data_IF_944060070711
#
_entry.id   IF_944060070711
#
_cell.length_a   1.000
_cell.length_b   1.000
_cell.length_c   1.000
_cell.angle_alpha   90.00
_cell.angle_beta   90.00
_cell.angle_gamma   90.00
#
_symmetry.space_group_name_H-M   'P 1'
#
loop_
_entity.id
_entity.type
_entity.pdbx_description
1 polymer ?
2 branched ?
3 branched ?
4 branched ?
5 water ?
#
# COMPACT_ATOMS: atom_id res chain seq x y z
N UNK A 3 -8.35 -14.44 -6.90
CA UNK A 3 -7.11 -14.38 -6.15
C UNK A 3 -5.94 -13.85 -6.96
N UNK A 4 -4.76 -14.39 -6.72
CA UNK A 4 -3.55 -14.00 -7.45
C UNK A 4 -2.71 -15.21 -7.75
N UNK A 5 -1.98 -15.16 -8.88
CA UNK A 5 -1.00 -16.18 -9.20
C UNK A 5 0.38 -15.77 -8.70
N UNK A 6 0.87 -14.62 -9.16
CA UNK A 6 2.16 -14.10 -8.75
C UNK A 6 2.03 -12.60 -8.51
N UNK A 7 3.07 -12.02 -7.93
CA UNK A 7 3.10 -10.62 -7.59
C UNK A 7 3.87 -9.80 -8.59
N UNK A 8 4.39 -8.66 -8.13
CA UNK A 8 5.33 -7.86 -8.90
C UNK A 8 6.35 -7.28 -7.94
N UNK A 9 7.41 -6.73 -8.51
CA UNK A 9 8.55 -6.31 -7.71
C UNK A 9 8.40 -4.89 -7.17
N UNK A 10 7.37 -4.15 -7.57
CA UNK A 10 7.25 -2.77 -7.13
C UNK A 10 5.79 -2.37 -7.05
N UNK A 11 5.41 -1.86 -5.88
CA UNK A 11 4.14 -1.19 -5.67
C UNK A 11 4.46 0.01 -4.80
N UNK A 12 3.54 0.98 -4.77
CA UNK A 12 3.69 2.20 -4.00
C UNK A 12 2.48 2.37 -3.09
N UNK A 13 2.70 3.04 -1.96
CA UNK A 13 1.65 3.37 -1.00
C UNK A 13 1.65 4.86 -0.76
N UNK A 14 0.46 5.43 -0.69
CA UNK A 14 0.28 6.86 -0.40
C UNK A 14 0.11 7.04 1.11
N UNK A 15 1.11 7.62 1.75
CA UNK A 15 1.13 7.76 3.20
C UNK A 15 0.73 9.19 3.54
N UNK A 16 -0.46 9.35 4.10
CA UNK A 16 -0.92 10.67 4.49
C UNK A 16 -0.12 11.16 5.70
N UNK A 17 0.26 12.44 5.64
CA UNK A 17 1.16 13.02 6.65
C UNK A 17 0.33 13.68 7.73
N UNK A 18 0.45 13.18 8.96
CA UNK A 18 -0.15 13.70 10.17
C UNK A 18 0.88 14.45 11.01
N UNK A 19 0.47 15.30 11.97
CA UNK A 19 1.46 16.11 12.71
C UNK A 19 2.52 15.26 13.39
N UNK A 20 3.77 15.70 13.25
CA UNK A 20 4.97 15.14 13.87
C UNK A 20 5.44 13.87 13.18
N UNK A 21 4.84 13.52 12.05
CA UNK A 21 5.40 12.48 11.22
C UNK A 21 6.75 12.93 10.67
N UNK A 22 7.60 11.96 10.30
CA UNK A 22 8.85 12.23 9.64
C UNK A 22 9.14 11.08 8.69
N UNK A 23 10.05 11.32 7.75
CA UNK A 23 10.22 10.36 6.66
C UNK A 23 11.05 9.17 7.12
N UNK A 24 11.96 9.34 8.07
CA UNK A 24 12.67 8.16 8.56
C UNK A 24 11.72 7.17 9.22
N UNK A 25 10.65 7.67 9.85
CA UNK A 25 9.68 6.76 10.47
C UNK A 25 8.87 6.02 9.39
N UNK A 26 8.44 6.73 8.35
CA UNK A 26 7.78 6.08 7.23
C UNK A 26 8.68 5.01 6.61
N UNK A 27 9.96 5.33 6.43
CA UNK A 27 10.90 4.35 5.88
C UNK A 27 10.97 3.13 6.76
N UNK A 28 11.04 3.33 8.08
CA UNK A 28 11.10 2.22 9.03
C UNK A 28 9.85 1.36 8.94
N UNK A 29 8.67 1.98 8.83
CA UNK A 29 7.43 1.22 8.75
C UNK A 29 7.35 0.36 7.51
N UNK A 30 8.10 0.68 6.46
CA UNK A 30 8.04 -0.09 5.22
C UNK A 30 9.28 -0.91 4.98
N UNK A 31 10.05 -1.20 6.04
CA UNK A 31 11.21 -2.06 5.89
C UNK A 31 12.35 -1.45 5.12
N UNK A 32 12.29 -0.15 4.82
CA UNK A 32 13.38 0.49 4.08
C UNK A 32 14.59 0.70 4.96
N UNK A 33 14.38 0.96 6.25
CA UNK A 33 15.46 1.29 7.15
C UNK A 33 15.75 2.77 7.12
N UNK A 34 15.82 3.38 8.32
CA UNK A 34 16.03 4.82 8.42
C UNK A 34 17.26 5.26 7.63
N UNK A 35 18.35 4.50 7.72
CA UNK A 35 19.60 4.88 7.07
C UNK A 35 19.47 5.02 5.55
N UNK A 36 18.47 4.38 4.94
CA UNK A 36 18.26 4.43 3.50
C UNK A 36 17.06 5.27 3.11
N UNK A 37 16.60 6.16 4.00
CA UNK A 37 15.40 6.94 3.69
C UNK A 37 15.56 7.74 2.40
N UNK A 38 16.79 8.14 2.05
CA UNK A 38 17.00 8.93 0.84
C UNK A 38 16.60 8.17 -0.42
N UNK A 39 16.56 6.83 -0.37
CA UNK A 39 16.06 6.07 -1.50
C UNK A 39 14.61 6.42 -1.85
N UNK A 40 13.91 7.17 -0.99
CA UNK A 40 12.56 7.62 -1.30
C UNK A 40 12.50 8.85 -2.20
N UNK A 41 13.63 9.53 -2.44
CA UNK A 41 13.61 10.80 -3.16
C UNK A 41 13.06 10.67 -4.59
N UNK A 42 13.47 9.67 -5.40
CA UNK A 42 12.95 9.60 -6.79
C UNK A 42 11.46 9.36 -6.88
N UNK A 43 10.85 8.79 -5.86
CA UNK A 43 9.42 8.55 -5.88
C UNK A 43 8.62 9.74 -5.39
N UNK A 44 9.28 10.79 -4.91
CA UNK A 44 8.62 11.98 -4.37
C UNK A 44 9.26 13.25 -4.92
N UNK A 45 9.10 13.51 -6.22
CA UNK A 45 9.69 14.71 -6.79
C UNK A 45 9.13 16.00 -6.22
N UNK A 46 7.91 15.98 -5.66
CA UNK A 46 7.34 17.16 -5.04
C UNK A 46 7.87 17.41 -3.63
N UNK A 47 8.71 16.53 -3.11
CA UNK A 47 9.30 16.74 -1.79
C UNK A 47 10.81 16.87 -1.97
N UNK A 48 11.31 18.05 -2.34
CA UNK A 48 12.76 18.16 -2.60
C UNK A 48 13.60 17.99 -1.36
N UNK A 49 13.08 18.28 -0.19
CA UNK A 49 13.81 18.09 1.05
C UNK A 49 12.99 17.13 1.91
N UNK A 50 13.47 15.89 2.06
CA UNK A 50 12.70 14.90 2.80
C UNK A 50 12.61 15.22 4.28
N UNK A 51 13.34 16.21 4.78
CA UNK A 51 13.18 16.61 6.16
C UNK A 51 11.96 17.48 6.38
N UNK A 52 11.43 18.09 5.33
CA UNK A 52 10.21 18.88 5.42
C UNK A 52 9.10 18.15 4.69
N UNK A 53 8.10 17.71 5.45
CA UNK A 53 6.85 17.18 4.90
C UNK A 53 5.72 17.90 5.60
N UNK A 54 4.77 18.40 4.84
CA UNK A 54 3.72 19.26 5.37
C UNK A 54 2.53 18.40 5.83
N UNK A 55 1.95 18.78 6.96
CA UNK A 55 0.73 18.10 7.41
C UNK A 55 -0.32 18.21 6.32
N UNK A 56 -1.03 17.12 6.08
CA UNK A 56 -1.98 17.07 5.00
C UNK A 56 -1.40 16.73 3.65
N UNK A 57 -0.07 16.64 3.54
CA UNK A 57 0.56 16.12 2.35
C UNK A 57 0.54 14.60 2.31
N UNK A 58 1.14 14.05 1.26
CA UNK A 58 1.29 12.62 1.07
C UNK A 58 2.71 12.29 0.68
N UNK A 59 3.22 11.16 1.17
CA UNK A 59 4.52 10.63 0.80
C UNK A 59 4.33 9.26 0.16
N UNK A 60 4.87 9.08 -1.05
CA UNK A 60 4.85 7.78 -1.71
C UNK A 60 5.97 6.92 -1.17
N UNK A 61 5.64 5.69 -0.76
CA UNK A 61 6.62 4.76 -0.22
C UNK A 61 6.56 3.47 -1.03
N UNK A 62 7.72 2.94 -1.40
CA UNK A 62 7.77 1.76 -2.27
C UNK A 62 7.88 0.47 -1.45
N UNK A 63 7.43 -0.62 -2.04
CA UNK A 63 7.61 -1.95 -1.46
C UNK A 63 7.39 -3.02 -2.52
N UNK A 64 7.83 -4.25 -2.22
CA UNK A 64 7.54 -5.39 -3.08
C UNK A 64 6.16 -5.97 -2.78
N UNK A 65 5.47 -6.40 -3.84
CA UNK A 65 4.07 -6.80 -3.80
C UNK A 65 3.99 -8.31 -4.02
N UNK A 66 3.85 -9.07 -2.94
CA UNK A 66 3.84 -10.52 -3.02
C UNK A 66 2.44 -11.14 -2.95
N UNK A 67 2.29 -12.31 -3.57
CA UNK A 67 1.04 -13.05 -3.50
C UNK A 67 1.11 -14.00 -2.32
N UNK A 68 0.16 -13.88 -1.38
CA UNK A 68 0.18 -14.62 -0.13
C UNK A 68 -1.12 -15.36 0.09
N UNK A 69 -1.03 -16.48 0.81
CA UNK A 69 -2.20 -17.22 1.26
C UNK A 69 -2.67 -16.65 2.59
N UNK A 70 -3.98 -16.47 2.73
CA UNK A 70 -4.53 -16.00 3.98
C UNK A 70 -4.58 -17.15 4.97
N UNK A 71 -3.86 -17.07 6.09
CA UNK A 71 -3.83 -18.20 7.04
C UNK A 71 -5.22 -18.54 7.57
N UNK A 72 -5.53 -19.83 7.57
CA UNK A 72 -6.77 -20.31 8.15
C UNK A 72 -8.00 -20.08 7.31
N UNK A 73 -7.86 -19.63 6.07
CA UNK A 73 -9.00 -19.44 5.19
C UNK A 73 -8.92 -20.42 4.04
N UNK A 74 -10.07 -20.76 3.43
CA UNK A 74 -10.08 -21.77 2.38
C UNK A 74 -9.67 -21.27 1.01
N UNK A 75 -8.38 -21.44 0.67
CA UNK A 75 -7.94 -21.18 -0.68
C UNK A 75 -7.91 -19.71 -1.07
N UNK A 76 -7.92 -18.81 -0.09
CA UNK A 76 -7.92 -17.39 -0.38
C UNK A 76 -6.48 -16.88 -0.48
N UNK A 77 -6.21 -16.10 -1.52
CA UNK A 77 -4.91 -15.45 -1.71
C UNK A 77 -5.13 -13.96 -1.94
N UNK A 78 -4.07 -13.19 -1.76
CA UNK A 78 -4.16 -11.73 -1.86
C UNK A 78 -2.76 -11.17 -2.10
N UNK A 79 -2.71 -9.95 -2.60
CA UNK A 79 -1.47 -9.27 -2.94
C UNK A 79 -1.16 -8.21 -1.89
N UNK A 80 0.04 -8.27 -1.32
CA UNK A 80 0.39 -7.30 -0.28
C UNK A 80 1.89 -7.24 -0.09
N UNK A 81 2.33 -6.14 0.49
CA UNK A 81 3.65 -6.06 1.10
C UNK A 81 3.56 -6.51 2.55
N UNK A 82 4.58 -7.26 2.97
CA UNK A 82 4.68 -7.77 4.34
C UNK A 82 5.94 -7.20 4.96
N UNK A 83 5.78 -6.51 6.07
CA UNK A 83 6.90 -5.87 6.76
C UNK A 83 7.05 -6.54 8.10
N UNK A 84 8.12 -7.30 8.30
CA UNK A 84 8.32 -8.00 9.57
C UNK A 84 8.45 -7.03 10.72
N UNK A 85 7.81 -7.38 11.82
CA UNK A 85 7.84 -6.60 13.06
C UNK A 85 8.20 -7.54 14.18
N UNK A 86 9.33 -7.27 14.85
CA UNK A 86 9.77 -8.10 15.95
C UNK A 86 8.92 -7.80 17.18
N UNK A 87 8.34 -8.83 17.77
CA UNK A 87 7.52 -8.63 18.95
C UNK A 87 8.37 -8.43 20.20
N UNK A 88 7.77 -7.76 21.18
CA UNK A 88 8.26 -7.78 22.55
C UNK A 88 7.04 -7.76 23.46
N UNK A 89 7.26 -7.86 24.76
CA UNK A 89 6.14 -7.84 25.68
C UNK A 89 5.39 -6.51 25.57
N UNK A 90 4.07 -6.60 25.49
CA UNK A 90 3.23 -5.41 25.52
C UNK A 90 2.66 -4.97 24.19
N UNK A 91 3.01 -5.63 23.09
CA UNK A 91 2.55 -5.24 21.77
C UNK A 91 1.32 -6.04 21.38
N UNK A 92 0.40 -5.38 20.67
CA UNK A 92 -0.84 -5.98 20.22
C UNK A 92 -1.08 -5.57 18.78
N UNK A 93 -1.94 -6.31 18.08
CA UNK A 93 -2.18 -6.02 16.66
C UNK A 93 -2.64 -4.57 16.48
N UNK A 94 -3.47 -4.07 17.40
CA UNK A 94 -3.94 -2.70 17.32
C UNK A 94 -2.80 -1.69 17.34
N UNK A 95 -1.79 -1.90 18.19
CA UNK A 95 -0.74 -0.89 18.30
C UNK A 95 0.23 -0.97 17.12
N UNK A 96 0.42 -2.16 16.55
CA UNK A 96 1.17 -2.27 15.30
C UNK A 96 0.43 -1.53 14.19
N UNK A 97 -0.86 -1.84 14.01
CA UNK A 97 -1.63 -1.25 12.92
C UNK A 97 -1.76 0.27 13.05
N UNK A 98 -1.77 0.79 14.28
CA UNK A 98 -1.94 2.23 14.47
C UNK A 98 -0.90 3.05 13.70
N UNK A 99 0.29 2.50 13.45
CA UNK A 99 1.34 3.28 12.82
C UNK A 99 1.11 3.47 11.33
N UNK A 100 0.21 2.69 10.72
CA UNK A 100 0.00 2.76 9.29
C UNK A 100 -1.24 3.55 8.93
N UNK A 101 -1.90 4.16 9.92
CA UNK A 101 -3.12 4.91 9.72
C UNK A 101 -4.12 4.07 8.90
N UNK A 102 -4.58 4.57 7.76
CA UNK A 102 -5.61 3.84 7.02
C UNK A 102 -5.04 2.93 5.93
N UNK A 103 -3.74 2.67 5.93
CA UNK A 103 -3.14 1.74 4.98
C UNK A 103 -3.37 0.28 5.37
N UNK A 104 -3.69 0.02 6.62
CA UNK A 104 -4.07 -1.31 7.07
C UNK A 104 -4.99 -1.15 8.27
N UNK A 105 -5.43 -2.29 8.84
CA UNK A 105 -6.31 -2.28 10.00
C UNK A 105 -5.91 -3.41 10.94
N UNK A 106 -6.25 -3.26 12.22
CA UNK A 106 -6.00 -4.32 13.19
C UNK A 106 -6.65 -5.63 12.75
N UNK A 107 -7.90 -5.58 12.27
CA UNK A 107 -8.59 -6.80 11.85
C UNK A 107 -7.87 -7.49 10.70
N UNK A 108 -7.37 -6.72 9.74
CA UNK A 108 -6.62 -7.29 8.63
C UNK A 108 -5.28 -7.87 9.07
N UNK A 109 -4.60 -7.20 10.03
CA UNK A 109 -3.38 -7.80 10.58
C UNK A 109 -3.68 -9.13 11.26
N UNK A 110 -4.73 -9.18 12.04
CA UNK A 110 -5.17 -10.43 12.64
C UNK A 110 -5.42 -11.49 11.59
N UNK A 111 -6.09 -11.12 10.49
CA UNK A 111 -6.44 -12.11 9.48
C UNK A 111 -5.22 -12.58 8.70
N UNK A 112 -4.20 -11.74 8.54
CA UNK A 112 -3.05 -12.13 7.73
C UNK A 112 -1.93 -12.76 8.53
N UNK A 113 -1.99 -12.73 9.86
CA UNK A 113 -0.96 -13.35 10.68
C UNK A 113 -1.51 -14.61 11.34
N UNK A 114 -0.61 -15.53 11.65
CA UNK A 114 -1.03 -16.87 12.04
C UNK A 114 -1.25 -17.01 13.54
N UNK A 115 -1.08 -15.91 14.37
CA UNK A 115 -1.29 -15.98 15.82
C UNK A 115 -2.62 -15.35 16.20
N UNK A 116 -3.34 -15.93 17.16
CA UNK A 116 -4.53 -15.26 17.68
C UNK A 116 -4.15 -13.99 18.42
N UNK A 117 -5.02 -12.99 18.32
CA UNK A 117 -4.74 -11.68 18.90
C UNK A 117 -4.37 -11.78 20.37
N UNK A 118 -5.07 -12.65 21.12
CA UNK A 118 -4.88 -12.68 22.56
C UNK A 118 -3.76 -13.60 23.00
N UNK A 119 -2.96 -14.14 22.08
CA UNK A 119 -1.82 -14.97 22.47
C UNK A 119 -0.74 -14.93 21.39
N UNK A 120 -0.19 -13.76 21.14
CA UNK A 120 0.99 -13.60 20.30
C UNK A 120 2.21 -13.78 21.19
N UNK A 121 3.06 -14.78 20.94
CA UNK A 121 4.27 -14.95 21.77
C UNK A 121 5.15 -13.71 21.70
N UNK A 122 5.76 -13.37 22.85
CA UNK A 122 6.53 -12.13 22.95
C UNK A 122 7.82 -12.16 22.14
N UNK A 123 8.25 -13.34 21.69
CA UNK A 123 9.46 -13.49 20.88
C UNK A 123 9.17 -13.67 19.39
N UNK A 124 7.92 -13.65 18.98
CA UNK A 124 7.56 -13.94 17.59
C UNK A 124 7.76 -12.72 16.70
N UNK A 125 7.71 -12.94 15.40
CA UNK A 125 7.72 -11.85 14.43
C UNK A 125 6.40 -11.92 13.66
N UNK A 126 5.68 -10.80 13.60
CA UNK A 126 4.44 -10.73 12.86
C UNK A 126 4.67 -9.85 11.64
N UNK A 127 3.75 -9.90 10.68
CA UNK A 127 3.85 -9.07 9.49
C UNK A 127 2.81 -7.98 9.49
N UNK A 128 3.27 -6.73 9.35
CA UNK A 128 2.37 -5.64 8.97
C UNK A 128 2.14 -5.73 7.47
N UNK A 129 0.89 -5.85 7.04
CA UNK A 129 0.57 -6.13 5.64
C UNK A 129 -0.17 -4.95 5.04
N UNK A 130 0.31 -4.49 3.88
CA UNK A 130 -0.30 -3.38 3.17
C UNK A 130 -0.67 -3.86 1.78
N UNK A 131 -1.96 -3.76 1.45
CA UNK A 131 -2.49 -4.25 0.19
C UNK A 131 -1.91 -3.49 -1.00
N UNK A 132 -1.78 -4.18 -2.14
CA UNK A 132 -1.30 -3.58 -3.37
C UNK A 132 -1.99 -4.23 -4.56
N UNK A 133 -1.75 -3.67 -5.75
CA UNK A 133 -2.18 -4.29 -6.99
C UNK A 133 -1.00 -4.30 -7.94
N UNK A 134 -0.96 -5.33 -8.80
CA UNK A 134 0.03 -5.42 -9.86
C UNK A 134 -0.60 -5.29 -11.24
N UNK A 135 -1.87 -4.90 -11.31
CA UNK A 135 -2.54 -4.80 -12.59
C UNK A 135 -3.03 -6.14 -13.09
N UNK A 136 -3.46 -6.13 -14.35
CA UNK A 136 -4.09 -7.29 -14.95
C UNK A 136 -4.06 -7.11 -16.46
N UNK A 137 -3.31 -7.96 -17.16
CA UNK A 137 -3.18 -7.80 -18.61
C UNK A 137 -4.54 -7.91 -19.30
N UNK A 138 -5.48 -8.63 -18.70
CA UNK A 138 -6.82 -8.71 -19.27
C UNK A 138 -7.63 -7.45 -19.05
N UNK A 139 -7.23 -6.61 -18.11
CA UNK A 139 -7.84 -5.28 -17.96
C UNK A 139 -7.20 -4.27 -18.89
N UNK A 140 -5.86 -4.25 -18.90
CA UNK A 140 -5.10 -3.37 -19.76
C UNK A 140 -3.63 -3.78 -19.71
N UNK A 141 -2.96 -3.87 -20.87
CA UNK A 141 -1.51 -4.07 -20.88
C UNK A 141 -0.73 -2.81 -20.51
N UNK A 142 -1.41 -1.69 -20.28
CA UNK A 142 -0.74 -0.41 -20.18
C UNK A 142 -0.17 -0.13 -18.80
N UNK A 143 -0.75 -0.71 -17.75
CA UNK A 143 -0.47 -0.29 -16.38
C UNK A 143 0.08 -1.45 -15.57
N UNK A 144 1.30 -1.29 -15.08
CA UNK A 144 1.93 -2.30 -14.24
C UNK A 144 2.50 -1.75 -12.94
N UNK A 145 2.08 -0.54 -12.54
CA UNK A 145 2.56 0.08 -11.30
C UNK A 145 1.40 0.82 -10.67
N UNK A 146 1.09 0.49 -9.41
CA UNK A 146 -0.10 0.98 -8.75
C UNK A 146 0.22 1.55 -7.38
N UNK A 147 -0.49 2.64 -7.06
CA UNK A 147 -0.42 3.30 -5.78
C UNK A 147 -1.61 2.85 -4.94
N UNK A 148 -1.33 2.34 -3.75
CA UNK A 148 -2.35 2.02 -2.74
C UNK A 148 -2.73 3.32 -2.05
N UNK A 149 -3.95 3.76 -2.26
CA UNK A 149 -4.43 5.07 -1.81
C UNK A 149 -5.63 4.91 -0.89
N UNK A 150 -5.50 5.16 0.41
CA UNK A 150 -6.69 5.14 1.30
C UNK A 150 -7.53 6.38 1.06
N UNK A 151 -8.81 6.18 0.74
CA UNK A 151 -9.73 7.29 0.61
C UNK A 151 -9.97 7.91 1.99
N UNK A 152 -10.11 9.23 2.02
CA UNK A 152 -10.42 9.92 3.26
C UNK A 152 -11.20 11.17 2.90
N UNK A 153 -11.77 11.81 3.93
CA UNK A 153 -12.49 13.08 3.78
C UNK A 153 -13.62 12.89 2.77
N UNK A 154 -13.62 13.58 1.63
CA UNK A 154 -14.64 13.41 0.60
C UNK A 154 -14.16 12.59 -0.58
N UNK A 155 -13.00 11.94 -0.45
CA UNK A 155 -12.38 11.31 -1.61
C UNK A 155 -13.29 10.25 -2.20
N UNK A 156 -13.34 10.21 -3.52
CA UNK A 156 -13.99 9.16 -4.28
C UNK A 156 -12.99 8.62 -5.29
N UNK A 157 -13.26 7.43 -5.81
CA UNK A 157 -12.38 6.91 -6.85
C UNK A 157 -12.28 7.86 -8.03
N UNK A 158 -13.40 8.49 -8.41
CA UNK A 158 -13.38 9.41 -9.54
C UNK A 158 -12.50 10.62 -9.26
N UNK A 159 -12.62 11.21 -8.05
CA UNK A 159 -11.86 12.41 -7.74
C UNK A 159 -10.38 12.10 -7.62
N UNK A 160 -10.04 10.98 -6.98
CA UNK A 160 -8.64 10.57 -6.90
C UNK A 160 -8.08 10.32 -8.29
N UNK A 161 -8.78 9.53 -9.10
CA UNK A 161 -8.30 9.26 -10.45
C UNK A 161 -8.10 10.55 -11.23
N UNK A 162 -8.97 11.53 -11.03
CA UNK A 162 -8.80 12.82 -11.69
C UNK A 162 -7.55 13.54 -11.19
N UNK A 163 -7.24 13.44 -9.90
CA UNK A 163 -6.05 14.06 -9.34
C UNK A 163 -4.77 13.52 -9.98
N UNK A 164 -4.78 12.28 -10.45
CA UNK A 164 -3.63 11.66 -11.08
C UNK A 164 -3.75 11.59 -12.59
N UNK A 165 -4.59 12.45 -13.19
CA UNK A 165 -4.65 12.59 -14.64
C UNK A 165 -5.31 11.44 -15.36
N UNK A 166 -6.16 10.67 -14.69
CA UNK A 166 -6.69 9.44 -15.25
C UNK A 166 -8.19 9.49 -15.50
N UNK A 167 -8.76 10.69 -15.59
CA UNK A 167 -10.20 10.82 -15.76
C UNK A 167 -10.69 10.08 -17.01
N UNK A 168 -10.02 10.30 -18.15
CA UNK A 168 -10.46 9.67 -19.39
C UNK A 168 -10.31 8.15 -19.38
N UNK A 169 -9.57 7.57 -18.43
CA UNK A 169 -9.48 6.13 -18.29
C UNK A 169 -10.26 5.62 -17.08
N UNK A 170 -11.23 6.41 -16.60
CA UNK A 170 -11.92 6.05 -15.35
C UNK A 170 -12.53 4.66 -15.43
N UNK A 171 -13.16 4.32 -16.56
CA UNK A 171 -13.73 2.98 -16.72
C UNK A 171 -12.70 1.92 -16.37
N UNK A 172 -11.51 2.00 -16.96
CA UNK A 172 -10.45 1.03 -16.68
C UNK A 172 -10.07 1.07 -15.20
N UNK A 173 -9.97 2.28 -14.63
CA UNK A 173 -9.63 2.37 -13.20
C UNK A 173 -10.68 1.64 -12.36
N UNK A 174 -11.95 1.77 -12.74
CA UNK A 174 -12.99 1.09 -11.96
C UNK A 174 -12.78 -0.41 -11.98
N UNK A 175 -12.25 -0.94 -13.07
CA UNK A 175 -12.09 -2.39 -13.15
C UNK A 175 -10.97 -2.89 -12.26
N UNK A 176 -10.03 -2.03 -11.87
CA UNK A 176 -9.02 -2.43 -10.91
C UNK A 176 -9.51 -2.35 -9.48
N UNK A 177 -10.67 -1.74 -9.26
CA UNK A 177 -11.17 -1.44 -7.92
C UNK A 177 -12.58 -1.97 -7.74
N UNK A 178 -12.78 -3.28 -7.82
CA UNK A 178 -14.14 -3.83 -7.67
C UNK A 178 -14.60 -3.73 -6.23
N UNK A 179 -15.84 -3.30 -6.05
CA UNK A 179 -16.39 -3.04 -4.74
C UNK A 179 -16.17 -1.65 -4.21
N UNK A 180 -15.41 -0.81 -4.91
CA UNK A 180 -15.09 0.53 -4.45
C UNK A 180 -15.55 1.61 -5.41
N UNK A 181 -16.36 1.26 -6.42
CA UNK A 181 -16.87 2.26 -7.36
C UNK A 181 -17.85 3.22 -6.69
N UNK A 182 -18.55 2.78 -5.65
CA UNK A 182 -19.51 3.61 -4.94
C UNK A 182 -18.99 4.11 -3.60
N UNK A 183 -17.74 3.82 -3.25
CA UNK A 183 -17.23 4.18 -1.94
C UNK A 183 -16.82 5.64 -1.90
N UNK A 184 -17.01 6.25 -0.73
CA UNK A 184 -16.64 7.64 -0.52
C UNK A 184 -16.03 7.78 0.87
N UNK A 185 -14.87 8.44 0.95
CA UNK A 185 -14.27 8.82 2.21
C UNK A 185 -13.65 7.70 3.02
N UNK A 186 -13.66 6.46 2.54
CA UNK A 186 -13.05 5.37 3.30
C UNK A 186 -12.78 4.21 2.35
N UNK A 187 -11.78 3.41 2.72
CA UNK A 187 -11.39 2.27 1.92
C UNK A 187 -10.19 2.57 1.04
N UNK A 188 -9.54 1.50 0.59
CA UNK A 188 -8.33 1.60 -0.22
C UNK A 188 -8.70 1.43 -1.68
N UNK A 189 -8.12 2.27 -2.56
CA UNK A 189 -8.25 2.14 -4.00
C UNK A 189 -6.85 2.05 -4.60
N UNK A 190 -6.75 1.47 -5.78
CA UNK A 190 -5.46 1.30 -6.45
C UNK A 190 -5.44 2.14 -7.70
N UNK A 191 -4.41 2.97 -7.85
CA UNK A 191 -4.35 3.98 -8.90
C UNK A 191 -3.12 3.71 -9.75
N UNK A 192 -3.23 3.61 -11.07
CA UNK A 192 -2.03 3.53 -11.90
C UNK A 192 -1.21 4.81 -11.80
N UNK A 193 0.10 4.68 -11.63
CA UNK A 193 0.98 5.84 -11.51
C UNK A 193 2.27 5.58 -12.29
N UNK A 194 2.95 6.67 -12.62
CA UNK A 194 4.18 6.59 -13.40
C UNK A 194 5.37 6.31 -12.49
N UNK A 195 6.28 5.45 -12.96
CA UNK A 195 7.56 5.17 -12.33
C UNK A 195 8.43 6.44 -12.33
N UNK A 196 9.49 6.49 -11.51
CA UNK A 196 10.41 7.65 -11.59
C UNK A 196 10.91 7.98 -12.99
N UNK A 197 11.06 7.01 -13.88
CA UNK A 197 11.52 7.29 -15.22
C UNK A 197 10.40 7.70 -16.16
N UNK A 198 9.19 7.94 -15.64
CA UNK A 198 8.12 8.46 -16.45
C UNK A 198 7.24 7.46 -17.15
N UNK A 199 7.43 6.16 -16.92
CA UNK A 199 6.63 5.13 -17.57
C UNK A 199 5.60 4.54 -16.63
N UNK A 200 4.47 4.09 -17.20
CA UNK A 200 3.49 3.32 -16.45
C UNK A 200 3.89 1.85 -16.29
N UNK A 201 5.01 1.44 -16.86
CA UNK A 201 5.54 0.07 -16.80
C UNK A 201 4.57 -0.91 -17.43
N UNK A 202 4.42 -0.89 -18.75
CA UNK A 202 3.46 -1.79 -19.41
C UNK A 202 3.77 -3.26 -19.14
N UNK A 203 2.72 -4.09 -19.24
CA UNK A 203 2.81 -5.50 -18.90
C UNK A 203 3.20 -6.33 -20.12
N UNK A 204 3.92 -7.41 -19.86
CA UNK A 204 4.27 -8.33 -20.93
C UNK A 204 3.04 -9.14 -21.36
N UNK A 205 3.00 -9.49 -22.64
CA UNK A 205 1.94 -10.33 -23.18
C UNK A 205 2.07 -11.72 -22.59
N UNK A 206 1.06 -12.23 -21.87
CA UNK A 206 1.17 -13.58 -21.31
C UNK A 206 1.05 -14.63 -22.39
N UNK A 207 1.58 -15.82 -22.09
CA UNK A 207 1.51 -16.93 -23.02
C UNK A 207 0.31 -17.83 -22.78
#
# INVERSE_FOLDING_TARGET
GDGCSAGCDLALASFYVTPNQNVTNMADLFGIGAANYRSLAPYNPNIPNLDFINVGGRVNVYFTCGCRSLPGSPGATYLAGAFPFQMSRGQIYTSVAANYNNLTTAEWLQATNSYPANNIPDTAVINATVNCSCGDASISPDYGLFLTYPLRAEDTLASVAATYGLSSQLDVVRRYNPGMESATGSGIVYIPVKDPNGSYLPLKSPGKGASHHHHHH
#
